data_IF_129127171930
#
_entry.id   IF_129127171930
#
_cell.length_a   1.000
_cell.length_b   1.000
_cell.length_c   1.000
_cell.angle_alpha   90.00
_cell.angle_beta   90.00
_cell.angle_gamma   90.00
#
_symmetry.space_group_name_H-M   'P 1'
#
loop_
_entity.id
_entity.type
_entity.pdbx_description
1 polymer ?
#
# COMPACT_ATOMS: atom_id res chain seq x y z
N UNK A 1 17.83 -39.38 26.63
CA UNK A 1 17.37 -38.94 25.23
C UNK A 1 15.76 -38.81 25.58
N UNK A 2 15.20 -37.59 25.30
CA UNK A 2 14.01 -36.60 25.60
C UNK A 2 13.21 -37.10 24.32
N UNK A 3 12.56 -37.86 23.82
CA UNK A 3 11.95 -38.23 22.77
C UNK A 3 10.84 -36.91 22.38
N UNK A 4 11.08 -35.92 21.47
CA UNK A 4 9.91 -35.15 20.92
C UNK A 4 8.70 -35.53 20.47
N UNK A 5 7.81 -35.62 20.80
CA UNK A 5 6.33 -36.31 20.55
C UNK A 5 5.50 -35.30 19.88
N UNK A 6 5.18 -35.20 18.13
CA UNK A 6 4.78 -34.44 17.71
C UNK A 6 3.32 -34.65 17.70
N UNK A 7 2.69 -33.87 17.87
CA UNK A 7 1.01 -34.09 17.77
C UNK A 7 -0.21 -33.21 16.87
N UNK A 8 -1.22 -32.88 17.52
CA UNK A 8 -2.17 -32.20 17.20
C UNK A 8 -1.39 -30.61 15.99
N UNK A 9 -1.80 -31.41 14.63
CA UNK A 9 -1.39 -29.95 13.40
C UNK A 9 0.02 -29.80 13.69
N UNK A 10 1.01 -31.01 14.27
CA UNK A 10 2.27 -30.90 14.15
C UNK A 10 3.65 -30.27 14.92
N UNK A 11 2.65 -29.69 15.67
CA UNK A 11 3.17 -28.84 16.96
C UNK A 11 3.78 -29.85 17.86
N UNK A 12 4.59 -29.10 18.77
CA UNK A 12 5.41 -29.69 20.09
C UNK A 12 4.34 -29.75 21.05
N UNK A 13 4.15 -31.02 21.91
CA UNK A 13 3.06 -30.99 22.97
C UNK A 13 4.13 -31.19 23.90
N UNK A 14 4.33 -30.16 25.37
CA UNK A 14 4.98 -29.90 26.44
C UNK A 14 4.45 -31.13 27.05
N UNK A 15 5.30 -32.14 27.59
CA UNK A 15 4.98 -33.22 28.14
C UNK A 15 4.33 -33.02 29.57
N UNK A 16 4.84 -31.97 30.20
CA UNK A 16 4.65 -31.57 31.60
C UNK A 16 3.11 -31.19 31.61
N UNK A 17 2.44 -30.07 30.62
CA UNK A 17 1.46 -29.54 30.57
C UNK A 17 0.69 -30.56 30.02
N UNK A 18 0.72 -31.09 28.58
CA UNK A 18 0.14 -31.37 27.76
C UNK A 18 -0.77 -30.16 26.62
N UNK A 19 0.00 -29.43 26.53
CA UNK A 19 -0.35 -28.29 26.31
C UNK A 19 0.47 -28.46 25.19
N UNK A 20 -0.05 -28.02 23.48
CA UNK A 20 0.81 -27.67 22.41
C UNK A 20 0.93 -26.56 22.00
N UNK A 21 2.43 -26.10 21.75
CA UNK A 21 3.17 -24.44 21.83
C UNK A 21 2.86 -24.26 20.33
N UNK A 22 2.36 -23.43 19.87
CA UNK A 22 1.85 -22.64 18.68
C UNK A 22 2.50 -21.75 18.47
N UNK A 23 3.69 -21.16 19.42
CA UNK A 23 4.59 -19.80 19.12
C UNK A 23 3.94 -18.53 19.66
N UNK A 24 3.11 -18.10 19.10
CA UNK A 24 1.95 -17.40 20.08
C UNK A 24 1.51 -17.51 21.16
N UNK A 25 0.62 -18.68 21.29
CA UNK A 25 0.16 -19.16 22.39
C UNK A 25 0.24 -20.73 22.92
N UNK A 26 -0.29 -20.94 23.93
CA UNK A 26 -0.30 -22.99 24.27
C UNK A 26 -1.91 -22.89 24.06
N UNK A 27 -2.01 -23.65 23.54
CA UNK A 27 -3.55 -24.62 22.88
C UNK A 27 -4.06 -26.01 23.84
N UNK A 28 -4.81 -25.88 24.10
CA UNK A 28 -5.22 -27.29 24.84
C UNK A 28 -6.22 -27.65 24.01
N UNK A 29 -6.19 -29.19 23.02
CA UNK A 29 -6.82 -30.11 22.75
C UNK A 29 -7.82 -30.77 22.87
N UNK A 30 -7.74 -30.74 24.16
CA UNK A 30 -8.86 -31.52 25.29
C UNK A 30 -9.93 -30.57 25.26
N UNK A 31 -9.71 -29.34 25.28
CA UNK A 31 -10.52 -28.89 25.69
C UNK A 31 -10.93 -27.60 23.94
N UNK A 32 -10.28 -28.59 23.22
CA UNK A 32 -10.23 -26.90 21.83
C UNK A 32 -10.50 -25.47 22.06
N UNK A 33 -9.24 -25.19 22.87
CA UNK A 33 -9.16 -23.63 23.10
C UNK A 33 -8.10 -23.19 23.12
N UNK A 34 -7.59 -21.77 23.09
CA UNK A 34 -6.52 -21.07 23.38
C UNK A 34 -6.27 -20.92 24.97
N UNK A 35 -5.47 -20.75 25.86
CA UNK A 35 -5.18 -20.17 26.86
C UNK A 35 -4.90 -18.89 27.12
N UNK A 36 -4.64 -17.90 26.23
CA UNK A 36 -4.47 -16.61 25.97
C UNK A 36 -5.75 -15.98 25.20
N UNK A 37 -6.15 -15.03 25.81
CA UNK A 37 -6.41 -13.95 24.97
C UNK A 37 -5.94 -13.91 23.32
N UNK A 38 -6.80 -13.73 22.30
CA UNK A 38 -6.30 -13.68 20.91
C UNK A 38 -5.87 -11.87 20.59
N UNK A 39 -4.36 -11.43 20.01
CA UNK A 39 -4.40 -10.31 20.39
C UNK A 39 -5.06 -9.35 19.40
N UNK A 40 -5.62 -10.34 18.66
CA UNK A 40 -6.63 -9.66 17.32
C UNK A 40 -8.35 -9.99 18.06
N UNK A 41 -7.71 -10.08 18.95
CA UNK A 41 -9.46 -9.85 19.82
C UNK A 41 -10.44 -8.82 19.53
N UNK A 42 -10.17 -7.72 19.02
CA UNK A 42 -10.82 -6.22 18.82
C UNK A 42 -11.29 -6.34 17.69
N UNK A 43 -10.54 -6.81 16.29
CA UNK A 43 -11.09 -7.00 15.38
C UNK A 43 -12.11 -7.67 14.91
N UNK A 44 -11.98 -8.98 15.85
CA UNK A 44 -13.34 -10.16 15.97
C UNK A 44 -13.90 -9.96 16.89
N UNK A 45 -15.04 -9.13 17.15
CA UNK A 45 -15.59 -9.21 18.55
C UNK A 45 -17.13 -10.01 18.30
N UNK A 46 -17.41 -10.13 17.16
CA UNK A 46 -18.21 -11.58 17.11
C UNK A 46 -17.86 -13.27 17.21
N UNK A 47 -16.62 -13.28 17.09
CA UNK A 47 -15.91 -14.41 17.23
C UNK A 47 -15.24 -14.54 18.99
N UNK A 48 -14.94 -15.97 19.88
CA UNK A 48 -14.61 -16.07 20.82
C UNK A 48 -13.23 -15.44 20.65
N UNK A 49 -12.55 -15.29 21.33
CA UNK A 49 -11.10 -14.54 21.62
C UNK A 49 -10.00 -15.90 21.83
N UNK A 50 -10.93 -17.04 22.01
CA UNK A 50 -10.05 -18.40 22.67
C UNK A 50 -10.52 -19.36 21.57
N UNK A 51 -10.98 -18.88 20.41
CA UNK A 51 -11.44 -20.20 19.20
C UNK A 51 -10.39 -20.12 18.73
N UNK A 52 -10.14 -21.52 18.24
CA UNK A 52 -9.22 -22.22 17.74
C UNK A 52 -9.87 -22.67 15.84
N UNK A 53 -9.18 -22.16 15.32
CA UNK A 53 -9.40 -21.94 13.66
C UNK A 53 -10.99 -21.60 13.48
N UNK A 54 -11.59 -20.43 13.67
CA UNK A 54 -12.81 -20.62 13.59
C UNK A 54 -14.34 -21.45 14.11
N UNK A 55 -13.38 -22.36 14.43
CA UNK A 55 -14.46 -23.42 15.09
C UNK A 55 -14.88 -24.83 13.65
N UNK A 56 -13.61 -24.38 13.05
CA UNK A 56 -13.40 -25.29 11.88
C UNK A 56 -11.72 -26.19 11.90
N UNK A 57 -11.55 -27.05 12.74
CA UNK A 57 -10.43 -27.50 12.78
C UNK A 57 -10.29 -28.45 11.63
N UNK A 58 -11.43 -28.82 11.02
CA UNK A 58 -10.94 -30.41 9.99
C UNK A 58 -10.49 -29.40 8.59
N UNK A 59 -10.85 -27.98 7.93
CA UNK A 59 -10.74 -27.70 7.02
C UNK A 59 -9.56 -26.41 7.23
N UNK A 60 -9.11 -25.74 8.18
CA UNK A 60 -8.55 -24.83 8.83
C UNK A 60 -7.17 -25.11 9.63
N UNK A 61 -6.68 -25.10 9.20
CA UNK A 61 -5.13 -25.91 10.23
C UNK A 61 -4.28 -24.11 10.46
N UNK A 62 -4.86 -23.56 11.33
CA UNK A 62 -3.76 -22.60 12.16
C UNK A 62 -2.44 -22.66 12.61
N UNK A 63 -1.64 -22.17 11.84
CA UNK A 63 -0.05 -22.88 12.34
C UNK A 63 0.24 -22.12 13.23
N UNK A 64 -0.08 -20.76 13.64
CA UNK A 64 0.65 -20.24 14.71
C UNK A 64 -0.49 -19.16 15.47
N UNK A 65 -1.46 -18.90 15.19
CA UNK A 65 -2.60 -18.04 15.48
C UNK A 65 -2.55 -16.64 15.10
N UNK A 66 -2.18 -16.04 13.70
CA UNK A 66 -1.90 -15.24 13.04
C UNK A 66 -1.65 -15.02 11.66
N UNK A 67 -2.71 -14.03 10.79
CA UNK A 67 -2.84 -14.32 9.37
C UNK A 67 -2.75 -13.47 8.41
N UNK A 68 -1.57 -13.48 8.24
CA UNK A 68 -0.75 -12.58 7.17
C UNK A 68 0.28 -13.19 6.33
N UNK A 69 0.58 -12.19 4.53
CA UNK A 69 1.09 -12.88 4.24
C UNK A 69 2.71 -12.37 3.07
N UNK A 70 3.44 -12.89 3.10
CA UNK A 70 5.01 -12.37 2.17
C UNK A 70 4.46 -12.62 0.77
N UNK A 71 4.25 -11.50 0.03
CA UNK A 71 3.77 -10.84 -1.58
C UNK A 71 5.03 -10.60 -2.28
N UNK A 72 5.14 -11.73 -3.66
CA UNK A 72 5.95 -11.62 -4.43
C UNK A 72 5.36 -11.52 -5.72
N UNK A 73 5.80 -9.89 -6.71
CA UNK A 73 5.26 -9.61 -7.99
C UNK A 73 6.62 -9.47 -8.93
N UNK A 74 6.43 -9.80 -9.91
CA UNK A 74 7.15 -9.45 -10.77
C UNK A 74 7.38 -7.62 -11.21
N UNK A 75 8.00 -7.74 -12.34
CA UNK A 75 8.27 -6.54 -12.80
C UNK A 75 7.28 -5.35 -13.63
N UNK A 76 6.20 -6.12 -13.41
CA UNK A 76 4.81 -5.42 -13.76
C UNK A 76 3.76 -5.14 -12.73
N UNK A 77 4.50 -5.49 -11.34
CA UNK A 77 3.44 -5.28 -10.43
C UNK A 77 2.56 -6.54 -10.36
N UNK A 78 2.46 -7.24 -11.33
CA UNK A 78 1.66 -9.01 -10.95
C UNK A 78 2.16 -9.69 -9.85
N UNK A 79 1.18 -10.09 -9.17
CA UNK A 79 1.29 -11.14 -7.86
C UNK A 79 2.36 -12.66 -8.45
N UNK A 80 3.41 -12.87 -8.50
CA UNK A 80 3.69 -14.47 -8.94
C UNK A 80 3.61 -15.42 -7.55
N UNK A 81 3.94 -14.83 -6.40
CA UNK A 81 3.96 -15.98 -5.01
C UNK A 81 3.18 -15.29 -4.52
N UNK A 82 2.64 -16.14 -3.07
CA UNK A 82 2.16 -15.71 -1.97
C UNK A 82 2.48 -16.96 -1.14
N UNK A 83 3.35 -16.41 -0.17
CA UNK A 83 3.75 -17.25 1.14
C UNK A 83 3.32 -16.98 2.06
N UNK A 84 2.03 -17.60 2.95
CA UNK A 84 1.55 -17.26 4.20
C UNK A 84 2.46 -17.40 5.67
N UNK A 85 2.17 -15.81 5.97
CA UNK A 85 3.54 -15.86 7.20
C UNK A 85 2.13 -15.56 8.29
N UNK A 86 3.24 -15.02 9.57
CA UNK A 86 2.92 -14.60 10.85
C UNK A 86 2.97 -12.98 10.65
N UNK A 87 3.07 -12.36 10.13
CA UNK A 87 3.55 -10.98 9.64
C UNK A 87 2.88 -10.26 8.77
N UNK A 88 2.57 -8.59 8.80
CA UNK A 88 1.73 -7.86 8.24
C UNK A 88 2.32 -8.21 6.81
N UNK A 89 1.60 -7.89 5.98
CA UNK A 89 1.32 -8.26 4.12
C UNK A 89 2.79 -7.53 4.06
N UNK A 90 3.42 -8.13 3.61
CA UNK A 90 5.21 -7.87 2.69
C UNK A 90 5.53 -7.73 1.11
N UNK A 91 5.29 -6.58 0.64
CA UNK A 91 5.89 -7.06 -0.65
C UNK A 91 7.00 -6.96 -1.42
N UNK A 92 7.03 -7.81 -1.75
CA UNK A 92 8.59 -7.99 -2.30
C UNK A 92 8.58 -8.27 -4.34
N UNK A 93 10.14 -7.87 -4.45
CA UNK A 93 10.00 -8.02 -6.08
C UNK A 93 10.77 -9.84 -5.87
N UNK A 94 10.76 -10.18 -7.27
CA UNK A 94 10.95 -11.57 -7.59
C UNK A 94 12.89 -11.84 -7.22
N UNK A 95 13.76 -10.94 -6.75
CA UNK A 95 14.77 -10.36 -6.26
C UNK A 95 15.04 -10.22 -5.19
N UNK A 96 13.99 -10.23 -4.79
CA UNK A 96 14.10 -10.40 -2.84
C UNK A 96 13.99 -8.68 -2.41
N UNK A 97 13.84 -7.52 -3.32
CA UNK A 97 13.51 -5.94 -2.89
C UNK A 97 12.65 -5.96 -2.04
N UNK A 98 12.25 -5.74 -0.61
CA UNK A 98 10.90 -5.45 -0.51
C UNK A 98 10.61 -3.80 -0.72
N UNK A 99 9.04 -4.25 -1.10
CA UNK A 99 8.41 -2.49 -1.62
C UNK A 99 7.52 -2.14 -0.10
N UNK A 100 7.48 -0.60 -0.39
CA UNK A 100 6.48 -0.31 0.95
C UNK A 100 5.41 0.77 0.58
N UNK A 101 4.47 0.15 1.23
CA UNK A 101 3.11 1.58 0.74
C UNK A 101 3.49 2.64 1.47
N UNK A 102 3.11 3.80 0.82
CA UNK A 102 2.95 5.15 1.38
C UNK A 102 2.38 5.63 2.90
N UNK A 103 0.87 5.02 2.71
CA UNK A 103 0.59 4.97 3.90
C UNK A 103 -0.41 3.87 4.39
N UNK A 104 0.27 3.08 4.72
CA UNK A 104 0.28 1.87 5.19
C UNK A 104 -1.08 1.68 6.45
N UNK A 105 -0.75 2.50 7.23
CA UNK A 105 -2.04 2.10 8.51
C UNK A 105 -3.30 3.26 8.34
N UNK A 106 -3.51 4.38 7.16
CA UNK A 106 -4.13 5.29 6.98
C UNK A 106 -5.31 4.46 5.57
N UNK A 107 -4.45 5.65 4.30
CA UNK A 107 -4.93 5.61 3.29
C UNK A 107 -4.79 4.13 2.78
N UNK A 108 -3.86 3.67 2.67
CA UNK A 108 -3.13 2.20 1.97
C UNK A 108 -3.39 0.80 3.14
N UNK A 109 -3.85 1.10 4.21
CA UNK A 109 -4.22 0.08 5.34
C UNK A 109 -5.25 -0.85 4.22
N UNK A 110 -6.09 -0.70 3.42
CA UNK A 110 -7.32 -2.08 2.47
C UNK A 110 -5.91 -2.94 1.88
N UNK A 111 -5.18 -2.50 1.24
CA UNK A 111 -4.36 -3.11 0.85
C UNK A 111 -3.41 -3.79 1.33
N UNK A 112 -2.84 -3.15 2.72
CA UNK A 112 -1.93 -3.89 3.57
C UNK A 112 -2.92 -4.81 4.27
N UNK A 113 -4.04 -4.97 4.61
CA UNK A 113 -4.40 -5.82 5.30
C UNK A 113 -5.33 -7.18 4.16
N UNK A 114 -5.14 -6.77 2.92
CA UNK A 114 -6.07 -8.12 2.13
C UNK A 114 -5.53 -9.17 2.60
N UNK A 115 -6.39 -10.30 2.84
CA UNK A 115 -6.33 -11.27 3.49
C UNK A 115 -6.32 -12.34 2.17
N UNK A 116 -6.60 -11.76 1.02
CA UNK A 116 -6.40 -13.07 -0.21
C UNK A 116 -5.69 -12.90 -1.40
N UNK A 117 -4.61 -12.28 -1.23
CA UNK A 117 -4.02 -12.31 -2.43
C UNK A 117 -3.92 -13.48 -3.65
N UNK A 118 -3.73 -13.37 -4.89
CA UNK A 118 -3.72 -14.46 -5.57
C UNK A 118 -3.15 -14.02 -6.93
N UNK A 119 -2.11 -15.29 -6.75
CA UNK A 119 -1.45 -15.33 -8.10
C UNK A 119 -2.37 -14.56 -9.23
N UNK A 120 -1.57 -13.40 -10.13
CA UNK A 120 -2.04 -13.11 -10.96
C UNK A 120 -2.91 -11.54 -10.50
N UNK A 121 -3.13 -11.42 -9.31
CA UNK A 121 -3.38 -10.19 -9.01
C UNK A 121 -2.39 -8.83 -9.37
N UNK A 122 -2.93 -8.12 -9.72
CA UNK A 122 -2.26 -6.70 -9.77
C UNK A 122 -2.08 -6.02 -8.50
N UNK A 123 -1.00 -5.96 -7.66
CA UNK A 123 -0.28 -5.18 -6.76
C UNK A 123 -0.11 -3.94 -7.18
N UNK A 124 0.52 -3.69 -8.27
CA UNK A 124 0.29 -2.12 -8.69
C UNK A 124 0.88 -1.78 -10.29
N UNK A 125 0.74 -0.60 -10.48
CA UNK A 125 0.62 -0.01 -12.09
C UNK A 125 2.74 0.27 -11.94
N UNK A 126 3.63 -0.01 -12.94
CA UNK A 126 4.76 0.48 -12.98
C UNK A 126 4.56 1.49 -13.68
N UNK A 127 4.78 3.10 -13.38
CA UNK A 127 4.80 4.24 -14.24
C UNK A 127 6.95 4.55 -14.45
N UNK A 128 7.27 4.48 -15.77
CA UNK A 128 8.22 4.86 -15.95
C UNK A 128 8.70 6.77 -15.99
N UNK A 129 10.46 6.53 -15.86
CA UNK A 129 10.60 8.33 -15.30
C UNK A 129 10.65 9.00 -17.01
N UNK A 130 10.36 8.52 -18.25
CA UNK A 130 9.89 8.95 -19.13
C UNK A 130 8.37 9.14 -19.47
N UNK A 131 7.41 8.27 -18.44
CA UNK A 131 6.01 8.46 -19.07
C UNK A 131 5.42 9.67 -17.19
N UNK A 132 6.32 9.64 -16.72
CA UNK A 132 6.16 10.76 -15.79
C UNK A 132 6.38 12.38 -16.25
N UNK A 133 7.89 11.97 -17.10
CA UNK A 133 8.31 13.45 -18.02
C UNK A 133 6.77 13.97 -18.65
N UNK A 134 6.52 12.72 -19.56
CA UNK A 134 5.54 13.02 -20.77
C UNK A 134 4.63 13.58 -20.03
N UNK A 135 4.42 13.23 -19.05
CA UNK A 135 2.70 13.33 -18.49
C UNK A 135 2.77 15.47 -17.44
N UNK A 136 4.04 15.31 -17.29
CA UNK A 136 4.50 16.50 -16.79
C UNK A 136 4.55 18.10 -17.96
N UNK A 137 5.38 17.15 -19.19
CA UNK A 137 5.56 18.12 -20.66
C UNK A 137 4.00 18.25 -21.14
N UNK A 138 3.16 17.45 -21.16
CA UNK A 138 1.51 18.01 -21.46
C UNK A 138 1.06 18.69 -20.81
N UNK A 139 1.16 18.63 -19.19
CA UNK A 139 0.62 19.36 -18.17
C UNK A 139 1.00 21.20 -18.09
N UNK A 140 2.44 21.51 -19.41
CA UNK A 140 3.03 22.63 -19.59
C UNK A 140 3.50 23.12 -18.36
N UNK A 141 3.74 24.46 -18.60
CA UNK A 141 4.21 25.47 -17.96
C UNK A 141 3.17 26.57 -17.38
N UNK A 142 3.22 26.46 -15.75
CA UNK A 142 2.45 27.54 -15.04
C UNK A 142 3.19 28.78 -15.02
N UNK A 143 2.97 30.10 -15.60
CA UNK A 143 3.20 31.51 -15.82
C UNK A 143 3.42 31.97 -14.65
N UNK A 144 2.66 32.08 -13.85
CA UNK A 144 2.39 32.86 -12.74
C UNK A 144 1.98 31.84 -11.23
N UNK A 145 2.07 32.05 -10.06
CA UNK A 145 1.59 31.30 -9.11
C UNK A 145 -0.04 31.51 -9.23
N UNK A 146 -0.48 32.06 -9.47
CA UNK A 146 -2.03 32.08 -9.72
C UNK A 146 -2.36 31.07 -10.94
N UNK A 147 -1.94 31.31 -11.92
CA UNK A 147 -1.82 30.27 -13.11
C UNK A 147 -1.16 29.03 -12.40
N UNK A 148 -0.41 28.47 -11.70
CA UNK A 148 0.12 27.44 -10.94
C UNK A 148 -1.28 27.06 -10.37
N UNK A 149 -2.08 27.26 -9.60
CA UNK A 149 -3.09 27.01 -8.64
C UNK A 149 -4.50 26.86 -9.69
N UNK A 150 -4.71 27.43 -10.58
CA UNK A 150 -5.78 26.96 -11.25
C UNK A 150 -5.71 25.52 -12.43
N UNK A 151 -3.84 25.51 -12.95
CA UNK A 151 -3.54 24.49 -13.06
C UNK A 151 -3.49 23.16 -12.76
N UNK A 152 -3.23 23.10 -11.42
CA UNK A 152 -3.05 22.37 -10.49
C UNK A 152 -4.88 21.44 -10.28
N UNK A 153 -5.61 22.24 -10.34
CA UNK A 153 -7.11 21.49 -10.70
C UNK A 153 -7.63 21.13 -11.87
N UNK A 154 -7.02 21.88 -13.27
CA UNK A 154 -7.00 21.40 -14.36
C UNK A 154 -5.80 20.26 -15.16
N UNK A 155 -5.13 21.24 -15.45
CA UNK A 155 -3.96 20.16 -16.73
C UNK A 155 -2.82 19.83 -15.90
N UNK A 156 -2.61 19.70 -14.46
CA UNK A 156 -1.83 19.02 -14.24
C UNK A 156 -2.84 18.50 -12.99
N UNK A 157 -3.71 18.00 -12.84
CA UNK A 157 -4.33 17.30 -11.84
C UNK A 157 -3.82 15.94 -12.03
N UNK A 158 -2.82 15.92 -11.97
CA UNK A 158 -1.91 13.52 -12.66
C UNK A 158 -2.77 12.76 -11.82
N UNK A 159 -3.86 13.33 -10.66
CA UNK A 159 -4.49 12.12 -10.30
C UNK A 159 -5.03 11.70 -11.19
N UNK A 160 -6.09 12.25 -12.21
CA UNK A 160 -7.27 11.83 -13.10
C UNK A 160 -6.57 11.76 -14.34
N UNK A 161 -5.91 12.89 -15.11
CA UNK A 161 -5.09 13.25 -16.42
C UNK A 161 -4.28 12.33 -16.64
N UNK A 162 -3.63 11.51 -15.81
CA UNK A 162 -2.56 10.55 -16.34
C UNK A 162 -2.59 9.38 -15.50
N UNK A 163 -2.84 9.32 -14.20
CA UNK A 163 -2.98 8.00 -13.24
C UNK A 163 -4.26 7.24 -13.31
N UNK A 164 -5.14 7.90 -13.59
CA UNK A 164 -6.25 7.34 -13.60
C UNK A 164 -6.48 6.74 -15.28
N UNK A 165 -6.17 7.59 -15.99
CA UNK A 165 -6.19 7.16 -16.88
C UNK A 165 -5.03 6.00 -17.56
N UNK A 166 -4.24 5.64 -17.03
CA UNK A 166 -3.15 4.51 -16.53
C UNK A 166 -4.05 3.21 -16.25
N UNK A 167 -5.11 3.43 -14.91
CA UNK A 167 -6.00 2.46 -14.77
C UNK A 167 -7.33 2.44 -15.46
N UNK A 168 -7.83 3.10 -16.09
CA UNK A 168 -8.80 3.39 -16.82
C UNK A 168 -8.63 1.77 -18.20
N UNK A 169 -7.53 2.77 -18.48
CA UNK A 169 -7.10 1.44 -20.40
C UNK A 169 -6.80 -0.03 -19.75
N UNK A 170 -6.12 0.03 -18.72
CA UNK A 170 -6.09 -1.15 -18.40
C UNK A 170 -7.52 -2.22 -17.92
N UNK A 171 -8.79 -1.45 -17.30
CA UNK A 171 -9.96 -2.11 -16.82
C UNK A 171 -10.65 -2.24 -18.23
N UNK A 172 -10.46 -1.22 -18.81
CA UNK A 172 -11.52 -0.89 -20.58
C UNK A 172 -12.48 -0.29 -20.11
N UNK A 173 -12.17 0.89 -18.82
CA UNK A 173 -13.45 1.44 -18.33
C UNK A 173 -13.01 3.11 -19.13
N UNK A 174 -13.93 3.90 -18.94
CA UNK A 174 -13.62 5.35 -19.54
C UNK A 174 -14.17 6.13 -18.20
N UNK A 175 -12.97 6.59 -17.37
CA UNK A 175 -13.56 7.92 -16.62
C UNK A 175 -14.44 8.94 -17.43
N UNK A 176 -15.47 8.84 -17.19
CA UNK A 176 -16.24 9.83 -18.04
C UNK A 176 -16.17 10.99 -17.37
N UNK A 177 -15.94 11.97 -18.67
CA UNK A 177 -16.20 13.72 -18.20
C UNK A 177 -17.38 13.83 -17.42
N UNK A 178 -18.31 13.26 -16.43
CA UNK A 178 -19.01 13.33 -15.46
C UNK A 178 -18.28 13.48 -14.57
N UNK A 179 -16.97 12.37 -14.37
CA UNK A 179 -16.29 12.49 -12.92
C UNK A 179 -15.77 13.58 -12.21
N UNK A 180 -15.10 14.10 -13.55
CA UNK A 180 -13.98 14.88 -13.90
C UNK A 180 -15.05 16.23 -13.37
N UNK A 181 -16.06 16.66 -13.97
CA UNK A 181 -16.62 17.77 -13.89
C UNK A 181 -17.77 18.04 -12.39
N UNK A 182 -18.68 16.41 -11.88
CA UNK A 182 -19.02 16.80 -11.15
C UNK A 182 -18.78 16.80 -9.15
N UNK A 183 -17.30 16.37 -9.40
CA UNK A 183 -16.62 16.59 -8.23
C UNK A 183 -16.25 15.08 -7.84
N UNK A 184 -16.80 13.98 -8.73
CA UNK A 184 -16.92 12.67 -7.88
C UNK A 184 -15.47 12.01 -8.13
N UNK A 185 -14.98 12.16 -6.74
CA UNK A 185 -14.22 11.64 -6.43
C UNK A 185 -13.52 9.92 -6.44
N UNK A 186 -12.45 9.80 -6.83
CA UNK A 186 -12.47 8.14 -7.34
C UNK A 186 -11.75 7.23 -6.02
N UNK A 187 -12.02 6.33 -5.89
CA UNK A 187 -12.00 5.25 -4.57
C UNK A 187 -10.39 5.04 -4.49
N UNK A 188 -9.37 5.40 -3.23
CA UNK A 188 -8.23 5.56 -3.02
C UNK A 188 -7.98 3.89 -3.71
N UNK A 189 -8.68 3.13 -3.31
CA UNK A 189 -8.04 2.07 -4.05
C UNK A 189 -8.25 1.50 -5.38
N UNK A 190 -8.61 3.10 -6.23
CA UNK A 190 -8.97 2.70 -8.09
C UNK A 190 -7.58 2.07 -8.42
N UNK A 191 -6.09 2.62 -8.05
CA UNK A 191 -5.43 1.71 -8.42
C UNK A 191 -3.87 2.55 -7.51
N UNK A 192 -2.85 1.36 -7.62
CA UNK A 192 -1.84 1.32 -6.48
C UNK A 192 -0.47 1.80 -7.88
N UNK A 193 -0.07 2.66 -7.27
CA UNK A 193 1.44 2.91 -8.27
C UNK A 193 2.79 2.55 -8.07
N UNK A 194 3.59 2.12 -8.98
CA UNK A 194 5.28 2.19 -8.38
C UNK A 194 5.83 2.82 -9.35
N UNK A 195 6.47 4.10 -9.18
CA UNK A 195 7.89 5.14 -9.99
C UNK A 195 8.92 4.13 -9.84
N UNK A 196 9.53 4.28 -11.43
CA UNK A 196 10.58 4.11 -11.57
C UNK A 196 11.91 4.05 -10.49
N UNK A 197 12.52 2.83 -10.17
CA UNK A 197 13.20 3.24 -8.85
C UNK A 197 13.07 3.59 -7.73
N UNK A 198 12.01 3.69 -7.41
CA UNK A 198 12.08 3.99 -6.08
C UNK A 198 10.78 2.70 -5.43
N UNK A 199 11.34 2.39 -4.11
CA UNK A 199 10.70 1.52 -3.25
C UNK A 199 9.34 1.38 -2.89
N UNK A 200 8.61 2.51 -3.05
CA UNK A 200 7.57 2.94 -2.40
C UNK A 200 6.62 3.15 -3.62
N UNK A 201 5.05 2.23 -2.55
CA UNK A 201 3.95 2.31 -3.80
C UNK A 201 3.09 3.19 -2.92
N UNK A 202 2.14 3.82 -3.80
CA UNK A 202 1.72 5.15 -3.58
C UNK A 202 -0.12 4.50 -4.03
N UNK A 203 -0.97 5.18 -3.39
CA UNK A 203 -2.68 4.89 -4.18
C UNK A 203 -2.28 5.94 -5.01
N UNK A 204 -3.69 6.07 -5.38
CA UNK A 204 -4.31 7.17 -6.79
C UNK A 204 -3.81 8.90 -6.68
N UNK A 205 -4.21 8.86 -5.34
CA UNK A 205 -3.76 10.54 -4.75
C UNK A 205 -2.57 10.62 -4.46
N UNK A 206 -1.60 9.96 -3.73
CA UNK A 206 -0.68 10.06 -3.14
C UNK A 206 0.94 10.21 -4.59
N UNK A 207 0.01 9.13 -5.45
CA UNK A 207 0.54 9.57 -7.09
C UNK A 207 0.45 10.47 -7.84
N UNK A 208 -0.54 11.22 -7.61
CA UNK A 208 -1.10 12.24 -8.31
C UNK A 208 -0.24 13.59 -7.17
N UNK A 209 -0.08 13.23 -6.10
CA UNK A 209 1.19 14.12 -5.03
C UNK A 209 2.11 14.02 -5.73
N UNK A 210 2.70 12.74 -5.79
CA UNK A 210 4.17 12.83 -6.13
C UNK A 210 4.28 13.74 -7.62
N UNK A 211 3.68 13.07 -8.59
CA UNK A 211 3.77 13.62 -10.05
C UNK A 211 4.05 15.49 -10.23
N UNK A 212 2.94 15.93 -9.01
CA UNK A 212 2.70 17.23 -8.87
C UNK A 212 3.98 18.00 -8.75
N UNK A 213 4.53 17.11 -7.26
CA UNK A 213 5.96 17.42 -6.60
C UNK A 213 7.32 17.64 -7.83
N UNK A 214 7.38 16.93 -8.94
CA UNK A 214 7.99 17.07 -10.05
C UNK A 214 7.55 18.06 -11.10
N UNK A 215 6.31 18.07 -11.35
CA UNK A 215 5.90 19.52 -12.08
C UNK A 215 5.92 20.94 -11.63
N UNK A 216 6.22 20.93 -10.37
CA UNK A 216 6.41 21.95 -9.43
C UNK A 216 8.31 22.53 -9.91
N UNK A 217 8.93 21.38 -9.60
CA UNK A 217 9.95 21.43 -9.98
C UNK A 217 10.52 21.71 -11.47
N UNK A 218 10.24 21.33 -11.87
CA UNK A 218 9.83 21.93 -13.82
C UNK A 218 9.92 23.29 -13.78
N UNK A 219 8.26 23.59 -12.82
CA UNK A 219 8.25 25.37 -13.54
C UNK A 219 9.04 26.13 -12.13
N UNK A 220 10.42 25.43 -11.97
CA UNK A 220 10.74 26.28 -11.18
C UNK A 220 11.11 26.74 -9.48
N UNK A 221 9.90 26.54 -8.62
CA UNK A 221 9.41 26.76 -7.61
C UNK A 221 10.00 25.99 -6.65
N UNK A 222 10.77 26.46 -5.70
CA UNK A 222 11.38 25.73 -4.41
C UNK A 222 10.57 24.81 -3.67
N UNK A 223 11.08 23.55 -2.95
CA UNK A 223 10.07 22.13 -2.66
C UNK A 223 9.59 22.90 -1.24
N UNK A 224 9.92 23.73 -0.78
CA UNK A 224 9.44 24.64 0.59
C UNK A 224 7.98 25.78 0.13
N UNK A 225 8.19 26.39 -0.94
CA UNK A 225 6.60 26.69 -1.98
C UNK A 225 6.03 25.63 -1.59
N UNK A 226 6.63 24.65 -2.82
CA UNK A 226 5.78 23.55 -3.03
C UNK A 226 4.78 23.07 -2.16
N UNK A 227 5.52 22.90 -0.90
CA UNK A 227 4.86 22.04 0.10
C UNK A 227 4.10 22.84 0.60
N UNK A 228 4.25 24.06 1.29
CA UNK A 228 3.56 25.36 1.42
C UNK A 228 1.81 25.44 0.67
N UNK A 229 2.01 25.01 -0.74
CA UNK A 229 1.06 25.48 -1.97
C UNK A 229 0.30 24.38 -1.39
N UNK A 230 0.94 22.94 -1.38
CA UNK A 230 0.00 22.21 -1.03
C UNK A 230 -0.49 22.03 0.40
N UNK A 231 -0.27 22.36 1.17
CA UNK A 231 -1.23 22.67 2.43
C UNK A 231 -1.96 23.72 2.21
N UNK A 232 -1.87 24.79 1.92
CA UNK A 232 -2.36 26.05 1.80
C UNK A 232 -3.90 25.12 0.60
N UNK A 233 -3.31 23.93 -0.18
CA UNK A 233 -4.47 23.82 -1.14
C UNK A 233 -5.45 22.94 -0.22
N UNK A 234 -4.91 21.80 0.29
CA UNK A 234 -5.85 21.21 1.11
C UNK A 234 -6.47 21.59 1.85
N UNK A 235 -5.94 23.26 2.78
CA UNK A 235 -7.32 23.55 3.79
C UNK A 235 -8.31 24.45 2.78
N UNK A 236 -8.24 24.82 1.70
CA UNK A 236 -9.23 25.30 0.91
C UNK A 236 -10.29 24.78 0.50
N UNK A 237 -9.81 23.11 0.06
CA UNK A 237 -10.41 22.59 -0.45
C UNK A 237 -11.59 21.53 0.96
N UNK A 238 -10.98 22.00 2.17
CA UNK A 238 -11.80 21.56 3.29
C UNK A 238 -11.16 19.98 3.98
N UNK A 239 -10.13 19.27 2.58
CA UNK A 239 -10.10 18.64 3.85
C UNK A 239 -8.89 18.64 4.80
N UNK A 240 -8.20 19.59 5.53
CA UNK A 240 -7.55 20.10 6.68
C UNK A 240 -6.22 20.47 5.96
N UNK A 241 -5.67 20.10 7.14
CA UNK A 241 -3.69 19.99 6.55
C UNK A 241 -3.28 19.09 6.10
N UNK A 242 -2.70 18.77 5.19
CA UNK A 242 -1.80 17.93 4.33
C UNK A 242 -1.11 17.08 5.60
N UNK A 243 -1.25 15.80 5.40
CA UNK A 243 -0.69 14.78 6.30
C UNK A 243 0.64 14.78 5.74
N UNK A 244 1.86 14.05 6.66
CA UNK A 244 3.12 13.76 6.46
C UNK A 244 3.62 12.47 5.40
N UNK A 245 2.03 11.54 4.93
CA UNK A 245 2.58 11.03 3.53
C UNK A 245 2.28 12.06 2.62
N UNK A 246 1.54 12.35 2.38
CA UNK A 246 1.11 13.46 1.24
C UNK A 246 2.21 14.16 0.82
N UNK A 247 2.83 14.71 2.28
CA UNK A 247 4.18 15.87 2.09
C UNK A 247 4.87 15.02 1.38
N UNK A 248 5.14 13.65 1.71
CA UNK A 248 6.51 12.59 1.54
C UNK A 248 6.21 12.43 0.07
N UNK A 249 5.13 12.33 -0.61
CA UNK A 249 4.62 11.48 -1.61
C UNK A 249 5.28 12.89 -2.53
N UNK A 250 4.60 14.28 -2.44
CA UNK A 250 5.43 15.42 -3.03
C UNK A 250 6.91 15.63 -3.11
N UNK A 251 7.39 15.50 -1.95
CA UNK A 251 9.11 15.71 -1.76
C UNK A 251 9.51 14.70 -2.50
N UNK A 252 9.36 13.19 -2.49
CA UNK A 252 9.79 11.99 -3.40
C UNK A 252 9.98 12.52 -4.79
N UNK A 253 8.24 12.66 -5.25
CA UNK A 253 8.13 13.22 -7.02
C UNK A 253 8.90 14.59 -7.02
N UNK A 254 9.45 15.55 -6.27
CA UNK A 254 10.10 16.60 -6.24
C UNK A 254 11.40 16.16 -6.47
N UNK A 255 11.66 15.00 -6.07
CA UNK A 255 13.32 14.83 -6.21
C UNK A 255 13.54 13.52 -7.25
N UNK A 256 12.41 13.04 -8.05
CA UNK A 256 12.51 11.72 -8.49
C UNK A 256 13.42 12.04 -9.65
N UNK A 257 13.41 13.03 -10.59
CA UNK A 257 13.53 12.87 -12.15
C UNK A 257 15.26 13.83 -11.77
N UNK A 258 15.62 13.91 -10.71
CA UNK A 258 16.89 15.13 -10.63
C UNK A 258 17.55 14.16 -9.71
N UNK A 259 17.12 13.29 -9.30
CA UNK A 259 18.01 12.55 -8.29
C UNK A 259 19.33 11.72 -9.09
N UNK A 260 20.28 11.71 -8.89
CA UNK A 260 21.45 11.22 -9.68
C UNK A 260 21.89 10.01 -9.00
N UNK A 261 21.53 8.87 -9.44
CA UNK A 261 21.71 7.85 -8.76
C UNK A 261 23.00 7.30 -8.63
N UNK A 262 23.45 8.29 -7.31
CA UNK A 262 25.07 8.12 -7.29
C UNK A 262 25.25 8.12 -5.58
N UNK A 263 24.28 9.10 -4.89
CA UNK A 263 24.28 9.53 -3.51
C UNK A 263 23.58 8.24 -2.86
N UNK A 264 24.60 7.23 -2.45
CA UNK A 264 23.87 6.10 -1.39
C UNK A 264 24.25 6.92 -0.40
N UNK A 265 22.59 6.61 0.32
CA UNK A 265 22.38 7.21 2.08
C UNK A 265 22.95 5.85 3.37
N UNK A 266 24.52 6.17 3.08
CA UNK A 266 25.08 5.49 4.64
C UNK A 266 23.96 5.89 5.35
#
# INVERSE_FOLDING_TARGET
>A
MCFKTYTFSGKEKVSETGYSYFGARYYDSDLSVWLSVDPMSDDYPYQSSFCYAGWNPIMIIDPNGMWEDDITVNSEGIVTKVVETDKPNRFYDEDGTQFFLNDAKNADKDIANKEDFKKGDRLFYVVSKSDVKSAIDQAGKARTWVGTAFESYSDADFTYSFLGEIVAEDKGISISEDYIKKGIYLPEDFGYFRFEGEKTIYNLYDGGNFVWGGWMKMNSYSLTTTLKAADWNSRLTGNGHDTQEDQRAIKNGYNFYWRNYGENNE
#
